data_IF_224890280785
#
_entry.id   IF_224890280785
#
_cell.length_a   1.000
_cell.length_b   1.000
_cell.length_c   1.000
_cell.angle_alpha   90.00
_cell.angle_beta   90.00
_cell.angle_gamma   90.00
#
_symmetry.space_group_name_H-M   'P 1'
#
loop_
_entity.id
_entity.type
_entity.pdbx_description
1 polymer ?
#
# COMPACT_ATOMS: atom_id res chain seq x y z
N UNK A 1 -4.98 -0.89 4.31
CA UNK A 1 -3.52 -0.90 3.82
C UNK A 1 -2.82 0.36 4.11
N UNK A 2 -3.39 1.93 4.09
CA UNK A 2 -3.07 2.83 4.52
C UNK A 2 -3.15 2.89 5.85
N UNK A 3 -3.48 2.23 7.02
CA UNK A 3 -2.88 2.44 8.16
C UNK A 3 -1.90 2.41 9.06
N UNK A 4 -1.00 1.00 7.96
CA UNK A 4 0.07 0.95 8.07
C UNK A 4 0.94 2.00 7.62
N UNK A 5 0.87 3.00 6.54
CA UNK A 5 1.99 3.47 6.38
C UNK A 5 1.50 4.99 7.13
N UNK A 6 0.57 5.09 8.09
CA UNK A 6 0.37 5.98 8.74
C UNK A 6 1.18 5.89 10.25
N UNK A 7 1.57 4.84 10.51
CA UNK A 7 1.95 4.37 12.20
C UNK A 7 3.37 4.62 11.74
N UNK A 8 4.22 5.00 10.51
CA UNK A 8 5.32 5.18 10.35
C UNK A 8 5.64 6.20 9.50
N UNK A 9 5.28 7.29 9.61
CA UNK A 9 5.66 8.52 8.33
C UNK A 9 6.96 8.97 7.80
N UNK A 10 8.10 8.37 8.71
CA UNK A 10 9.38 8.12 8.14
C UNK A 10 9.49 7.07 6.87
N UNK A 11 8.19 6.55 6.84
CA UNK A 11 8.73 5.03 5.34
C UNK A 11 7.46 5.93 4.79
N UNK A 12 6.51 6.73 4.56
CA UNK A 12 5.31 6.84 4.04
C UNK A 12 5.81 7.36 3.00
N UNK A 13 6.52 7.49 1.80
CA UNK A 13 6.99 7.73 0.37
C UNK A 13 7.35 5.93 0.14
N UNK A 14 8.44 5.18 0.55
CA UNK A 14 8.57 3.67 0.47
C UNK A 14 7.17 2.87 0.35
N UNK A 15 6.13 3.20 1.41
CA UNK A 15 5.48 1.96 1.55
C UNK A 15 4.15 2.81 0.46
N UNK A 16 3.87 4.01 0.42
CA UNK A 16 3.29 4.49 -0.55
C UNK A 16 3.86 3.83 -1.97
N UNK A 17 4.83 3.76 -2.51
CA UNK A 17 5.39 3.44 -3.70
C UNK A 17 5.28 1.92 -3.67
N UNK A 18 5.04 1.46 -2.13
CA UNK A 18 4.90 0.11 -2.10
C UNK A 18 3.13 -0.71 -2.96
N UNK A 19 2.42 0.21 -2.16
CA UNK A 19 0.87 0.00 -2.24
C UNK A 19 0.88 0.24 -3.79
N UNK A 20 0.89 1.62 -4.72
CA UNK A 20 0.88 1.77 -5.33
C UNK A 20 1.33 0.80 -6.90
N UNK A 21 2.51 0.23 -6.12
CA UNK A 21 3.13 -0.98 -7.15
C UNK A 21 2.39 -2.30 -6.96
N UNK A 22 2.12 -2.65 -6.23
CA UNK A 22 0.83 -3.60 -5.80
C UNK A 22 -0.74 -3.75 -6.50
N UNK A 23 -1.28 -2.74 -6.83
CA UNK A 23 -2.27 -2.10 -6.98
C UNK A 23 -1.79 -2.31 -8.98
N UNK A 24 -0.95 -1.47 -9.39
CA UNK A 24 -0.77 -1.65 -10.71
C UNK A 24 -0.04 -2.93 -10.98
N UNK A 25 0.40 -3.90 -10.45
CA UNK A 25 1.19 -4.91 -10.39
C UNK A 25 0.93 -6.16 -10.03
N UNK A 26 0.12 -6.77 -9.78
CA UNK A 26 -0.70 -7.21 -8.79
C UNK A 26 0.09 -8.84 -8.83
N UNK A 27 -0.22 -9.49 -10.26
CA UNK A 27 1.16 -10.47 -10.43
C UNK A 27 2.40 -10.48 -10.64
N UNK A 28 3.52 -9.40 -10.01
CA UNK A 28 4.49 -8.70 -9.79
C UNK A 28 5.10 -8.97 -11.27
N UNK A 29 4.67 -9.09 -12.49
CA UNK A 29 5.34 -9.14 -13.51
C UNK A 29 6.15 -8.23 -14.20
N UNK A 30 6.20 -7.43 -13.31
CA UNK A 30 6.70 -6.05 -13.94
C UNK A 30 5.36 -4.99 -14.75
N UNK A 31 5.56 -3.77 -14.52
CA UNK A 31 4.79 -2.52 -15.22
C UNK A 31 5.49 -2.34 -16.53
N UNK A 32 4.98 -3.04 -17.48
CA UNK A 32 6.10 -3.14 -18.93
C UNK A 32 5.35 -1.90 -20.01
N UNK A 33 4.17 -1.35 -19.76
CA UNK A 33 3.45 -0.56 -20.35
C UNK A 33 3.51 0.85 -19.73
N UNK A 34 3.82 1.69 -20.89
CA UNK A 34 3.84 2.82 -20.68
C UNK A 34 2.80 3.53 -19.43
N UNK A 35 1.68 3.31 -19.45
CA UNK A 35 -0.07 3.61 -18.71
C UNK A 35 0.14 2.91 -17.40
N UNK A 36 0.66 1.54 -17.63
CA UNK A 36 0.29 1.25 -15.97
C UNK A 36 1.74 1.82 -15.18
N UNK A 37 2.97 1.97 -15.98
CA UNK A 37 4.10 3.35 -15.32
C UNK A 37 3.69 4.52 -14.58
N UNK A 38 3.32 5.25 -15.97
CA UNK A 38 2.34 6.65 -15.52
C UNK A 38 1.62 6.53 -14.39
N UNK A 39 0.47 5.44 -14.13
CA UNK A 39 -0.70 5.39 -13.75
C UNK A 39 -0.50 4.86 -12.08
N UNK A 40 0.89 4.15 -12.21
CA UNK A 40 1.45 3.89 -10.94
C UNK A 40 2.40 5.26 -10.21
N UNK A 41 2.92 5.99 -10.76
CA UNK A 41 3.38 7.23 -10.43
C UNK A 41 2.55 8.77 -10.22
N UNK A 42 1.49 8.71 -10.57
CA UNK A 42 0.10 9.14 -10.25
C UNK A 42 -0.27 8.63 -8.98
N UNK A 43 -0.69 7.29 -9.18
CA UNK A 43 -1.25 6.65 -7.94
C UNK A 43 -0.45 6.44 -6.25
N UNK A 44 1.07 6.92 -6.73
CA UNK A 44 2.13 7.20 -5.59
C UNK A 44 1.61 8.60 -4.89
N UNK A 45 1.94 9.64 -5.92
CA UNK A 45 1.55 11.04 -5.13
C UNK A 45 0.17 10.81 -4.78
N UNK A 46 -0.69 10.63 -5.41
CA UNK A 46 -2.34 10.34 -5.18
C UNK A 46 -2.58 10.01 -3.47
N UNK A 47 -1.95 8.36 -3.51
CA UNK A 47 -1.64 8.10 -2.11
C UNK A 47 -1.17 8.88 -1.24
N UNK A 48 -0.32 9.72 -1.24
CA UNK A 48 0.96 10.20 -0.28
C UNK A 48 -0.28 11.39 -0.07
N UNK A 49 -1.03 11.99 -0.99
CA UNK A 49 -2.11 13.43 -0.77
C UNK A 49 -2.76 13.30 -0.01
N UNK A 50 -3.54 12.13 -0.31
CA UNK A 50 -4.37 11.84 0.72
C UNK A 50 -4.27 11.51 1.83
N UNK A 51 -3.29 10.89 2.76
CA UNK A 51 -2.62 10.41 3.71
C UNK A 51 -2.58 11.53 4.29
N UNK A 52 -1.90 12.36 3.71
CA UNK A 52 -1.30 13.66 4.25
C UNK A 52 -2.74 14.55 4.68
N UNK A 53 -3.60 14.44 3.43
CA UNK A 53 -4.78 15.69 3.51
C UNK A 53 -6.13 15.10 4.64
N UNK A 54 -5.95 13.80 4.30
CA UNK A 54 -7.42 12.71 5.67
C UNK A 54 -6.78 12.19 6.13
N UNK A 55 -7.04 12.37 7.53
CA UNK A 55 -6.52 11.77 8.81
C UNK A 55 -7.68 10.16 8.44
N UNK A 56 -7.15 9.07 9.02
CA UNK A 56 -7.58 7.55 8.88
C UNK A 56 -8.03 7.68 6.98
N UNK A 57 -7.37 8.04 6.11
CA UNK A 57 -7.30 7.88 4.72
C UNK A 57 -7.50 6.46 4.58
N UNK A 58 -8.43 6.10 3.59
CA UNK A 58 -8.18 4.64 3.23
C UNK A 58 -8.04 4.86 1.79
N UNK A 59 -8.22 3.28 0.60
CA UNK A 59 -7.69 3.14 -0.68
C UNK A 59 -9.40 3.77 -1.20
N UNK A 60 -10.05 3.95 -0.55
CA UNK A 60 -11.53 4.10 -1.01
C UNK A 60 -11.40 5.32 -1.06
N UNK A 61 -10.86 6.84 -0.13
CA UNK A 61 -10.57 7.90 -0.37
C UNK A 61 -9.57 8.26 -1.27
N UNK A 62 -8.82 7.57 -2.26
CA UNK A 62 -8.31 7.32 -2.76
C UNK A 62 -9.02 7.56 -4.32
N UNK A 63 -9.72 6.64 -4.47
CA UNK A 63 -10.70 6.09 -5.35
C UNK A 63 -11.63 7.46 -5.44
N UNK A 64 -12.39 7.70 -4.36
CA UNK A 64 -13.04 8.81 -4.64
C UNK A 64 -12.64 10.88 -4.77
N UNK A 65 -11.45 10.69 -4.78
CA UNK A 65 -10.66 11.71 -4.56
C UNK A 65 -10.61 11.89 -6.54
N UNK A 66 -10.02 10.59 -7.10
CA UNK A 66 -9.76 10.44 -8.28
C UNK A 66 -10.95 10.49 -9.28
N UNK A 67 -12.21 9.65 -9.13
CA UNK A 67 -12.57 9.82 -9.87
C UNK A 67 -14.27 11.30 -9.47
N UNK A 68 -14.12 12.10 -8.01
CA UNK A 68 -15.02 12.64 -8.39
C UNK A 68 -14.45 14.20 -8.76
N UNK A 69 -12.96 14.07 -9.32
CA UNK A 69 -11.93 15.20 -10.06
C UNK A 69 -12.73 14.87 -11.85
N UNK A 70 -12.49 13.36 -12.20
CA UNK A 70 -12.89 12.91 -13.30
C UNK A 70 -14.49 12.99 -13.60
N UNK A 71 -15.44 12.95 -12.67
CA UNK A 71 -16.60 13.78 -12.73
C UNK A 71 -17.25 15.02 -12.92
N UNK A 72 -16.05 15.83 -12.47
CA UNK A 72 -16.18 17.44 -12.79
C UNK A 72 -15.50 18.10 -13.84
N UNK A 73 -15.08 16.77 -14.62
CA UNK A 73 -14.83 17.07 -16.16
C UNK A 73 -12.78 17.89 -15.84
N UNK A 74 -11.98 18.00 -14.71
CA UNK A 74 -10.97 18.63 -14.85
C UNK A 74 -10.15 17.83 -13.76
N UNK A 75 -9.25 16.64 -14.21
CA UNK A 75 -8.07 16.11 -13.34
C UNK A 75 -7.12 16.81 -13.07
N UNK A 76 -6.51 17.65 -13.96
CA UNK A 76 -5.64 18.55 -14.02
C UNK A 76 -5.74 19.48 -12.44
N UNK A 77 -6.87 19.85 -12.22
CA UNK A 77 -7.78 20.90 -10.87
C UNK A 77 -7.08 20.38 -9.88
N UNK A 78 -7.38 18.63 -9.78
CA UNK A 78 -7.00 17.98 -8.34
C UNK A 78 -5.46 17.72 -8.58
N UNK A 79 -4.82 17.75 -9.94
CA UNK A 79 -3.69 17.80 -9.99
C UNK A 79 -2.82 19.24 -9.28
N UNK A 80 -3.83 20.31 -9.45
CA UNK A 80 -3.14 22.05 -9.10
C UNK A 80 -3.50 22.02 -7.89
N UNK A 81 -4.38 21.03 -7.16
CA UNK A 81 -4.43 21.02 -5.64
C UNK A 81 -3.70 20.63 -4.76
N UNK A 82 -2.87 19.28 -5.58
CA UNK A 82 -2.14 18.47 -5.00
C UNK A 82 -0.79 19.85 -4.75
N UNK A 83 -0.42 20.23 -6.02
CA UNK A 83 1.06 20.94 -5.96
C UNK A 83 0.67 22.18 -4.49
N UNK A 84 -0.28 22.86 -5.13
CA UNK A 84 -0.59 23.91 -4.27
C UNK A 84 -0.92 23.97 -2.71
N UNK A 85 -1.03 22.93 -2.34
CA UNK A 85 -1.67 22.28 -0.82
C UNK A 85 0.00 22.01 -0.31
N UNK A 86 -0.19 22.48 0.88
CA UNK A 86 0.97 22.84 2.27
C UNK A 86 1.21 21.66 2.94
N UNK A 87 1.53 20.30 1.97
CA UNK A 87 1.50 19.12 2.69
C UNK A 87 2.57 18.91 3.90
N UNK A 88 3.27 19.23 3.93
CA UNK A 88 4.75 19.49 4.52
C UNK A 88 4.10 20.41 6.07
N UNK A 89 3.53 21.55 6.09
CA UNK A 89 3.03 22.08 7.28
C UNK A 89 1.95 21.36 7.64
N UNK A 90 0.74 20.38 7.19
CA UNK A 90 -0.45 19.83 8.10
C UNK A 90 0.30 18.64 8.47
N UNK A 91 1.68 18.41 7.95
CA UNK A 91 2.78 17.01 8.87
C UNK A 91 2.95 17.35 9.87
N UNK A 92 3.79 18.60 9.66
CA UNK A 92 4.76 19.33 11.03
C UNK A 92 3.59 19.47 12.22
N UNK A 93 2.23 19.63 12.30
CA UNK A 93 1.16 20.08 12.46
C UNK A 93 0.56 18.63 13.37
N UNK A 94 0.93 17.85 12.30
CA UNK A 94 -0.25 16.37 12.96
C UNK A 94 0.62 15.92 13.81
N UNK A 95 1.95 15.51 13.31
CA UNK A 95 3.51 15.18 14.07
C UNK A 95 4.36 16.45 14.59
N UNK A 96 4.44 16.91 15.42
CA UNK A 96 5.74 18.07 15.82
C UNK A 96 6.81 17.18 15.88
N UNK A 97 7.33 16.18 16.69
CA UNK A 97 8.23 15.77 16.22
C UNK A 97 8.43 15.17 15.41
N UNK A 98 8.10 14.96 13.93
CA UNK A 98 8.53 14.81 12.78
C UNK A 98 9.75 15.85 12.10
N UNK A 99 10.50 15.45 11.62
CA UNK A 99 11.93 15.75 11.02
C UNK A 99 11.64 16.77 9.65
N UNK A 100 11.73 18.02 9.96
CA UNK A 100 11.72 19.22 8.60
C UNK A 100 12.16 18.32 7.40
N UNK A 101 13.45 18.26 7.17
CA UNK A 101 13.77 17.45 6.17
C UNK A 101 12.78 16.69 5.58
N UNK A 102 12.18 15.48 5.95
CA UNK A 102 11.43 14.43 5.23
C UNK A 102 9.71 15.05 5.52
N UNK A 103 9.15 15.61 6.23
CA UNK A 103 8.28 16.33 5.81
C UNK A 103 8.40 17.25 4.11
N UNK A 104 9.32 18.07 4.43
CA UNK A 104 9.51 18.65 3.17
C UNK A 104 9.90 17.56 1.99
N UNK A 105 10.60 16.55 2.12
CA UNK A 105 10.64 15.54 1.17
C UNK A 105 8.84 14.84 0.65
N UNK A 106 8.41 14.78 1.43
CA UNK A 106 7.32 14.24 1.37
C UNK A 106 6.24 15.12 0.37
N UNK A 107 6.40 16.49 0.86
CA UNK A 107 5.60 17.27 -0.22
C UNK A 107 6.45 17.56 -1.16
N UNK A 108 7.58 17.65 -1.53
CA UNK A 108 8.51 17.36 -3.14
C UNK A 108 7.81 16.28 -3.96
N UNK A 109 7.69 14.67 -2.91
CA UNK A 109 7.18 13.94 -3.97
C UNK A 109 5.98 14.02 -4.32
N UNK A 110 5.49 14.62 -3.47
CA UNK A 110 3.77 14.92 -4.64
C UNK A 110 3.45 16.12 -5.23
N UNK A 111 4.28 17.10 -5.01
CA UNK A 111 4.08 18.18 -6.27
C UNK A 111 5.33 17.48 -7.38
N UNK A 112 5.77 16.96 -7.41
CA UNK A 112 6.81 15.77 -8.50
C UNK A 112 6.09 15.03 -8.91
N UNK A 113 5.57 14.22 -8.48
CA UNK A 113 4.21 13.10 -9.58
C UNK A 113 2.87 14.16 -9.92
N UNK A 114 2.63 15.33 -9.23
CA UNK A 114 1.48 16.10 -10.06
C UNK A 114 1.71 16.97 -10.93
N UNK A 115 3.18 16.91 -10.88
CA UNK A 115 3.52 18.26 -11.70
C UNK A 115 4.31 17.30 -12.80
N UNK A 116 4.36 16.00 -12.85
CA UNK A 116 5.00 15.21 -13.96
C UNK A 116 3.38 14.82 -14.97
N UNK A 117 2.31 14.79 -13.84
CA UNK A 117 1.11 14.16 -14.67
C UNK A 117 0.48 15.46 -15.39
N UNK A 118 0.80 16.88 -14.77
CA UNK A 118 -0.29 17.83 -15.05
C UNK A 118 0.44 18.26 -16.50
N UNK A 119 1.68 18.43 -16.87
CA UNK A 119 2.55 18.42 -18.33
C UNK A 119 2.00 17.53 -18.93
N UNK A 120 1.40 16.26 -19.07
CA UNK A 120 0.72 15.88 -19.87
C UNK A 120 -0.28 15.71 -20.99
N UNK A 121 -0.44 15.39 -22.17
CA UNK A 121 -1.31 16.06 -23.07
C UNK A 121 -2.57 15.35 -22.57
N UNK A 122 -3.78 16.07 -23.08
CA UNK A 122 -5.19 15.55 -22.25
C UNK A 122 -5.61 14.73 -22.22
N UNK A 123 -5.40 13.79 -23.83
CA UNK A 123 -5.60 12.05 -24.33
C UNK A 123 -4.17 11.34 -23.61
N UNK A 124 -3.65 11.59 -23.33
CA UNK A 124 -2.34 11.01 -22.35
C UNK A 124 -2.72 10.67 -21.04
N UNK A 125 -3.12 11.81 -20.41
CA UNK A 125 -3.39 12.13 -19.07
C UNK A 125 -4.59 11.19 -18.78
N UNK A 126 -5.86 11.68 -19.53
CA UNK A 126 -7.06 10.51 -19.54
C UNK A 126 -6.77 9.28 -19.56
N UNK A 127 -5.86 8.65 -20.60
CA UNK A 127 -5.17 6.94 -20.32
C UNK A 127 -4.70 6.79 -19.20
N UNK A 128 -3.57 7.80 -18.43
CA UNK A 128 -3.46 7.43 -17.28
C UNK A 128 -4.04 6.98 -16.39
N UNK A 129 -5.22 8.49 -16.09
CA UNK A 129 -5.95 8.45 -14.77
C UNK A 129 -6.94 7.07 -15.15
N UNK A 130 -7.74 6.80 -16.64
CA UNK A 130 -8.45 5.74 -16.77
C UNK A 130 -7.39 4.04 -16.17
N UNK A 131 -6.31 4.32 -16.23
CA UNK A 131 -5.63 3.05 -16.09
C UNK A 131 -5.74 2.88 -14.69
N UNK A 132 -4.98 4.26 -13.60
CA UNK A 132 -5.29 4.11 -12.13
C UNK A 132 -6.44 3.69 -11.58
N UNK A 133 -7.85 4.64 -12.33
CA UNK A 133 -9.41 4.13 -11.79
C UNK A 133 -9.26 2.29 -11.92
N UNK A 134 -8.96 2.05 -13.08
CA UNK A 134 -9.16 0.30 -13.50
C UNK A 134 -9.01 -0.08 -12.48
N UNK A 135 -7.42 0.10 -12.34
CA UNK A 135 -6.21 -0.65 -10.91
C UNK A 135 -6.93 -0.53 -9.44
N UNK A 136 -7.86 0.44 -9.09
CA UNK A 136 -8.18 0.90 -7.89
C UNK A 136 -9.73 0.40 -7.92
N UNK A 137 -10.22 -0.14 -9.04
CA UNK A 137 -11.76 -0.44 -9.15
C UNK A 137 -12.26 -1.42 -7.82
N UNK A 138 -11.83 -2.41 -7.47
CA UNK A 138 -11.99 -3.18 -6.16
C UNK A 138 -12.11 -2.55 -5.21
N UNK A 139 -11.47 -1.09 -4.95
CA UNK A 139 -12.34 -0.41 -3.59
C UNK A 139 -13.32 0.88 -3.97
N UNK A 140 -13.70 0.45 -5.25
CA UNK A 140 -14.87 1.18 -5.53
C UNK A 140 -16.56 0.04 -4.93
N UNK A 141 -16.14 -0.76 -5.00
CA UNK A 141 -17.14 -2.19 -4.02
C UNK A 141 -17.39 -1.90 -2.29
N UNK A 142 -18.87 -1.30 -2.33
CA UNK A 142 -19.25 -0.90 -1.23
C UNK A 142 -18.94 -1.57 -0.02
N UNK A 143 -18.69 -3.31 -0.30
CA UNK A 143 -18.46 -4.22 0.67
C UNK A 143 -16.60 -3.89 1.24
N UNK A 144 -16.15 -3.83 0.39
CA UNK A 144 -14.92 -4.07 0.13
C UNK A 144 -14.19 -2.50 0.58
N UNK A 145 -14.87 -1.34 0.65
CA UNK A 145 -14.60 -0.15 0.91
C UNK A 145 -14.84 -0.20 2.46
N UNK A 146 -15.76 -0.66 2.73
CA UNK A 146 -16.81 -1.17 4.11
C UNK A 146 -15.63 -1.87 5.00
N UNK A 147 -15.27 -2.73 5.00
CA UNK A 147 -14.19 -3.74 5.37
C UNK A 147 -12.81 -3.25 5.27
N UNK A 148 -12.44 -2.62 4.80
CA UNK A 148 -10.88 -1.62 4.53
C UNK A 148 -10.87 -0.32 4.97
N UNK A 149 -12.09 -0.09 5.78
CA UNK A 149 -12.37 1.03 6.47
C UNK A 149 -11.60 1.70 7.42
N UNK A 150 -11.86 0.14 8.60
CA UNK A 150 -11.09 0.68 9.30
C UNK A 150 -9.85 -0.26 9.92
N UNK A 151 -9.07 -0.46 10.80
CA UNK A 151 -8.29 -1.35 11.07
C UNK A 151 -8.05 -1.41 12.67
N UNK A 152 -8.40 -2.83 13.17
CA UNK A 152 -9.09 -3.60 14.45
C UNK A 152 -7.57 -3.86 15.13
N UNK A 153 -6.42 -3.82 14.12
CA UNK A 153 -4.83 -4.04 14.33
C UNK A 153 -3.82 -3.76 13.79
N UNK A 154 -2.48 -3.70 14.02
CA UNK A 154 -1.85 -3.42 13.04
C UNK A 154 -0.93 -5.30 12.68
N UNK A 155 -0.08 -5.17 11.49
CA UNK A 155 0.19 -6.41 11.33
C UNK A 155 1.58 -6.36 12.23
N UNK A 156 2.10 -5.40 12.92
CA UNK A 156 3.09 -5.99 13.70
C UNK A 156 2.18 -6.86 15.30
N UNK A 157 1.35 -6.22 15.04
CA UNK A 157 0.63 -7.03 16.69
C UNK A 157 0.57 -8.47 16.38
N UNK A 158 0.74 -9.07 15.60
CA UNK A 158 0.55 -10.63 15.13
C UNK A 158 1.13 -11.15 15.45
N UNK A 159 2.62 -10.53 15.41
CA UNK A 159 3.74 -11.52 16.38
C UNK A 159 4.45 -10.43 17.74
N UNK A 160 3.78 -9.50 18.18
CA UNK A 160 4.33 -8.64 19.05
C UNK A 160 2.97 -9.06 20.39
N UNK A 161 2.08 -9.06 19.99
CA UNK A 161 0.78 -9.03 20.96
C UNK A 161 1.10 -9.83 22.85
N UNK A 162 1.02 -9.27 23.74
CA UNK A 162 0.75 -10.08 24.89
C UNK A 162 0.36 -11.39 25.10
N UNK A 163 -0.34 -11.73 24.20
CA UNK A 163 -1.24 -12.98 23.91
C UNK A 163 -0.62 -13.51 22.31
N UNK A 164 -0.49 -14.91 22.27
CA UNK A 164 -0.58 -15.21 20.29
C UNK A 164 -2.00 -15.48 19.93
N UNK A 165 -1.83 -14.77 18.91
CA UNK A 165 -2.74 -14.07 17.83
C UNK A 165 -2.72 -15.34 16.99
N UNK A 166 -4.29 -15.65 16.63
CA UNK A 166 -4.57 -16.39 15.07
C UNK A 166 -5.85 -15.63 14.14
N UNK A 167 -5.14 -15.21 13.15
CA UNK A 167 -5.53 -14.23 12.32
C UNK A 167 -6.00 -15.30 11.08
N UNK A 168 -7.14 -15.13 10.69
CA UNK A 168 -8.25 -15.99 9.68
C UNK A 168 -8.29 -15.06 8.36
N UNK A 169 -7.73 -15.24 7.50
CA UNK A 169 -8.32 -14.54 6.24
C UNK A 169 -9.29 -15.85 5.27
N UNK A 170 -10.45 -15.63 5.47
CA UNK A 170 -11.71 -16.31 5.20
C UNK A 170 -12.65 -15.73 3.39
N UNK A 171 -11.94 -16.55 2.54
CA UNK A 171 -12.82 -15.93 1.21
C UNK A 171 -13.55 -16.92 1.31
N UNK A 172 -15.03 -16.70 0.54
CA UNK A 172 -15.46 -18.09 -0.26
C UNK A 172 -14.65 -17.88 -1.98
N UNK A 173 -14.91 -19.38 -2.44
CA UNK A 173 -14.10 -19.63 -3.58
C UNK A 173 -14.69 -18.92 -4.56
N UNK A 174 -16.57 -18.45 -4.55
CA UNK A 174 -17.12 -17.70 -5.99
C UNK A 174 -16.22 -15.84 -5.94
N UNK A 175 -16.06 -15.57 -4.40
CA UNK A 175 -15.28 -13.98 -4.53
C UNK A 175 -13.58 -13.96 -4.73
N UNK A 176 -13.24 -15.24 -4.78
CA UNK A 176 -11.67 -15.56 -4.98
C UNK A 176 -10.69 -14.78 -5.90
N UNK A 177 -11.28 -15.05 -6.71
CA UNK A 177 -10.94 -14.40 -8.20
C UNK A 177 -10.82 -12.70 -7.89
N UNK A 178 -12.24 -12.00 -7.69
CA UNK A 178 -12.69 -10.84 -7.64
C UNK A 178 -11.64 -9.96 -6.35
N UNK A 179 -11.55 -11.02 -5.36
CA UNK A 179 -10.27 -10.55 -3.76
C UNK A 179 -8.94 -11.02 -4.18
N UNK A 180 -8.67 -11.57 -4.99
CA UNK A 180 -7.26 -12.10 -5.10
C UNK A 180 -6.66 -10.89 -5.09
N UNK A 181 -6.62 -9.39 -5.88
CA UNK A 181 -5.82 -8.65 -5.38
C UNK A 181 -5.51 -7.69 -3.99
N UNK A 182 -6.92 -7.62 -3.18
CA UNK A 182 -6.82 -7.58 -1.60
C UNK A 182 -6.18 -8.29 -0.89
N UNK A 183 -5.72 -9.90 -1.32
CA UNK A 183 -5.50 -10.71 -0.41
C UNK A 183 -3.69 -10.43 -0.60
N UNK A 184 -3.54 -10.48 -1.91
CA UNK A 184 -2.18 -10.23 -2.49
C UNK A 184 -1.58 -9.27 -1.75
N UNK A 185 -2.71 -7.81 -1.61
CA UNK A 185 -1.77 -6.77 -1.01
C UNK A 185 -1.86 -6.78 0.80
N UNK A 186 -2.45 -7.39 1.09
CA UNK A 186 -2.46 -7.75 2.75
C UNK A 186 -1.15 -8.88 2.83
N UNK A 187 -0.93 -9.95 2.36
CA UNK A 187 0.46 -10.49 2.37
C UNK A 187 1.58 -9.75 1.74
N UNK A 188 1.62 -8.96 1.15
CA UNK A 188 2.66 -8.40 0.90
C UNK A 188 3.52 -7.41 1.85
N UNK A 189 2.08 -6.37 2.08
CA UNK A 189 2.54 -5.77 3.15
C UNK A 189 3.08 -6.69 4.54
N UNK A 190 2.62 -7.71 5.01
CA UNK A 190 2.78 -8.75 5.94
C UNK A 190 4.06 -9.10 5.58
N UNK A 191 4.27 -9.54 5.02
CA UNK A 191 5.93 -9.95 4.57
C UNK A 191 6.73 -9.17 4.59
N UNK A 192 6.93 -8.13 4.26
CA UNK A 192 7.67 -7.11 3.90
C UNK A 192 7.99 -6.50 6.03
N UNK A 193 6.39 -6.13 6.25
CA UNK A 193 6.41 -5.90 8.03
C UNK A 193 7.39 -6.76 8.50
N UNK A 194 7.00 -7.83 8.39
CA UNK A 194 7.87 -9.22 9.71
C UNK A 194 9.18 -9.34 9.11
N UNK A 195 9.47 -9.04 8.11
CA UNK A 195 10.90 -9.04 7.39
C UNK A 195 11.81 -7.70 7.31
N UNK A 196 11.51 -6.85 8.21
CA UNK A 196 11.91 -5.79 8.36
C UNK A 196 13.06 -5.54 8.77
N UNK A 197 12.92 -6.09 10.30
CA UNK A 197 14.32 -5.65 11.68
C UNK A 197 14.94 -7.43 11.46
N UNK A 198 16.33 -7.67 11.25
CA UNK A 198 17.06 -8.54 11.73
C UNK A 198 17.69 -7.68 13.04
N UNK A 199 17.45 -8.80 14.23
CA UNK A 199 18.08 -8.00 15.33
C UNK A 199 19.31 -9.00 15.49
N UNK A 200 21.00 -8.67 16.04
CA UNK A 200 22.07 -9.45 15.98
C UNK A 200 22.37 -9.36 17.26
N UNK A 201 22.61 -10.34 17.73
CA UNK A 201 23.01 -10.60 19.09
C UNK A 201 24.50 -11.89 19.75
N UNK A 202 25.63 -11.01 19.94
CA UNK A 202 26.65 -12.00 19.57
C UNK A 202 26.96 -12.56 18.61
N UNK A 203 26.74 -12.36 17.34
CA UNK A 203 26.62 -12.48 16.07
C UNK A 203 25.58 -13.40 15.28
N UNK A 204 24.57 -13.73 15.89
CA UNK A 204 23.65 -14.84 15.86
C UNK A 204 22.15 -13.77 16.02
N UNK A 205 21.72 -14.22 14.64
CA UNK A 205 20.07 -13.59 14.12
C UNK A 205 19.29 -13.76 15.51
N UNK A 206 18.66 -12.68 15.96
CA UNK A 206 18.16 -12.56 17.16
C UNK A 206 16.36 -12.38 16.28
N UNK A 207 15.27 -13.06 16.95
CA UNK A 207 13.94 -12.74 16.36
C UNK A 207 13.62 -11.79 17.48
N UNK A 208 13.45 -10.21 16.61
CA UNK A 208 12.91 -9.01 16.91
C UNK A 208 11.57 -9.19 17.48
N UNK A 209 10.72 -10.31 17.27
CA UNK A 209 9.81 -10.48 17.92
C UNK A 209 8.92 -11.71 18.99
N UNK A 210 8.03 -11.27 19.39
CA UNK A 210 7.87 -12.02 20.84
C UNK A 210 7.24 -13.49 20.35
N UNK A 211 6.80 -13.53 19.47
CA UNK A 211 5.83 -14.82 18.80
C UNK A 211 6.61 -14.85 18.07
N UNK A 212 6.61 -16.45 17.38
CA UNK A 212 6.94 -17.03 15.90
C UNK A 212 5.43 -16.91 15.48
N UNK A 213 5.67 -16.71 13.95
CA UNK A 213 4.63 -16.69 12.97
C UNK A 213 4.53 -18.11 12.14
N UNK A 214 3.50 -18.92 12.20
CA UNK A 214 2.64 -19.82 11.45
C UNK A 214 2.45 -19.48 10.19
N UNK A 215 2.63 -19.27 9.00
CA UNK A 215 1.63 -18.71 7.73
C UNK A 215 0.92 -20.50 7.39
N UNK A 216 -0.45 -20.89 7.44
CA UNK A 216 -1.06 -21.38 6.76
C UNK A 216 -1.63 -21.53 5.90
N UNK A 217 -0.89 -21.86 4.51
CA UNK A 217 -1.62 -21.52 3.72
C UNK A 217 -2.51 -22.79 2.41
N UNK A 218 -3.99 -22.64 3.02
CA UNK A 218 -4.65 -23.33 2.29
C UNK A 218 -4.73 -23.22 0.65
N UNK A 219 -5.04 -24.18 0.02
CA UNK A 219 -5.67 -23.88 -1.53
C UNK A 219 -4.37 -22.76 -2.00
N UNK A 220 -2.69 -22.62 -1.69
CA UNK A 220 -1.65 -21.46 -2.30
C UNK A 220 -2.11 -20.87 -3.57
N UNK A 221 -2.23 -21.88 -4.95
CA UNK A 221 -2.21 -22.26 -5.82
C UNK A 221 -3.07 -20.89 -6.27
N UNK A 222 -4.34 -20.75 -5.74
CA UNK A 222 -5.65 -20.23 -6.17
C UNK A 222 -5.09 -18.50 -5.87
N UNK A 223 -4.19 -17.85 -4.83
CA UNK A 223 -3.40 -16.44 -5.01
C UNK A 223 -2.61 -16.30 -6.19
N UNK A 224 -2.73 -17.29 -7.01
CA UNK A 224 -1.73 -17.18 -8.17
C UNK A 224 0.10 -16.96 -7.56
N UNK A 225 0.81 -16.35 -8.73
CA UNK A 225 2.10 -16.31 -7.93
C UNK A 225 2.04 -14.66 -7.49
N UNK A 226 2.92 -15.36 -6.21
CA UNK A 226 3.28 -14.15 -5.29
C UNK A 226 5.29 -14.26 -5.13
N UNK A 227 5.18 -13.20 -5.96
CA UNK A 227 6.68 -13.35 -6.45
C UNK A 227 7.24 -12.70 -4.70
N UNK A 228 6.96 -11.81 -4.11
CA UNK A 228 7.37 -11.99 -2.63
C UNK A 228 6.93 -12.72 -1.50
N UNK A 229 6.35 -14.00 -2.02
CA UNK A 229 6.56 -14.75 -1.16
C UNK A 229 7.88 -16.03 -1.30
N UNK A 230 7.81 -16.07 -2.98
CA UNK A 230 8.86 -16.88 -3.46
C UNK A 230 10.22 -16.62 -2.97
N UNK A 231 10.85 -15.15 -2.84
CA UNK A 231 11.51 -14.17 -2.37
C UNK A 231 12.21 -14.54 -0.86
N UNK A 232 10.65 -14.57 -0.15
CA UNK A 232 10.49 -14.40 1.17
C UNK A 232 10.74 -15.75 2.03
N UNK A 233 10.46 -16.90 1.23
CA UNK A 233 11.00 -18.67 1.72
C UNK A 233 12.36 -18.69 1.86
N UNK A 234 13.12 -18.10 1.14
CA UNK A 234 14.50 -18.22 1.34
C UNK A 234 15.45 -17.59 2.70
N UNK A 235 14.44 -16.75 3.18
CA UNK A 235 15.26 -15.61 4.75
C UNK A 235 13.97 -15.67 5.78
N UNK A 236 12.79 -15.96 5.68
CA UNK A 236 11.90 -15.78 6.62
C UNK A 236 12.01 -16.27 7.52
N UNK A 237 12.54 -17.95 7.60
CA UNK A 237 12.58 -18.67 8.82
C UNK A 237 13.80 -17.80 9.95
N UNK A 238 14.56 -16.86 9.21
CA UNK A 238 15.46 -16.02 10.07
C UNK A 238 14.81 -14.61 10.78
N UNK A 239 14.04 -14.43 10.70
CA UNK A 239 12.78 -13.68 10.91
C UNK A 239 11.26 -14.18 11.42
N UNK A 240 12.12 -15.38 12.00
CA UNK A 240 10.71 -16.41 13.02
C UNK A 240 9.36 -16.86 12.35
N UNK A 241 9.28 -16.49 11.08
CA UNK A 241 8.44 -16.68 9.91
C UNK A 241 8.61 -18.05 9.59
N UNK A 242 7.51 -19.17 9.70
CA UNK A 242 7.14 -20.51 9.16
C UNK A 242 6.19 -20.08 7.98
N UNK A 243 6.05 -21.32 6.81
CA UNK A 243 5.18 -21.28 5.83
C UNK A 243 5.20 -22.87 5.76
N UNK A 244 3.22 -23.31 6.10
CA UNK A 244 2.96 -24.47 5.88
C UNK A 244 1.64 -24.31 4.67
N UNK A 245 2.64 -24.92 3.41
CA UNK A 245 1.76 -24.68 1.90
C UNK A 245 0.81 -25.74 1.73
N UNK A 246 -0.31 -25.58 1.55
CA UNK A 246 -0.99 -26.88 1.13
C UNK A 246 -1.49 -26.23 -0.20
N UNK A 247 -1.27 -27.16 -1.68
CA UNK A 247 -1.50 -27.29 -2.71
C UNK A 247 -2.98 -28.17 -3.01
#
# INVERSE_FOLDING_TARGET
>A
PLAEVRINPNHAIADAKNIAQMICDPDGKGMKDYFTQAGYALLTGLILHVIVSKQDATLADVVAEITKSDNEGDVKNLLYAMIDKEHAQILKKRYPDMDTDLADNIQSTIDSYAGEAVIKADRELSGVVSTAITNLSLYRDPIVAKNTSESDFFISDIMNSQTPVDLYLVVSPANLDRLRPLLRVFFNLALRKFTQKMEFENGQAVVGYKHRLLLMLDEFTSLGKLEIMQKALAFMAGYGVKAYIIV
#
